data_IF_288666346004
#
_entry.id   IF_288666346004
#
_cell.length_a   1.000
_cell.length_b   1.000
_cell.length_c   1.000
_cell.angle_alpha   90.00
_cell.angle_beta   90.00
_cell.angle_gamma   90.00
#
_symmetry.space_group_name_H-M   'P 1'
#
loop_
_entity.id
_entity.type
_entity.pdbx_description
1 polymer ?
#
# COMPACT_ATOMS: atom_id res chain seq x y z
N UNK A 1 27.45 23.69 2.43
CA UNK A 1 26.83 22.64 1.79
C UNK A 1 26.93 23.29 0.34
N UNK A 2 27.24 22.40 -1.03
CA UNK A 2 27.10 23.18 -2.43
C UNK A 2 25.73 23.08 -1.98
N UNK A 3 24.96 24.53 -3.05
CA UNK A 3 23.61 24.94 -3.61
C UNK A 3 22.54 23.69 -4.09
N UNK A 4 23.41 23.39 -4.85
CA UNK A 4 23.58 22.44 -6.35
C UNK A 4 23.08 20.90 -5.19
N UNK A 5 24.08 20.21 -4.81
CA UNK A 5 23.71 18.50 -4.20
C UNK A 5 22.74 18.87 -2.68
N UNK A 6 21.93 19.86 -2.11
CA UNK A 6 20.93 20.57 -1.27
C UNK A 6 20.04 20.72 -2.89
N UNK A 7 19.44 20.89 -3.71
CA UNK A 7 18.39 21.07 -4.90
C UNK A 7 18.26 19.37 -5.53
N UNK A 8 19.70 18.99 -5.32
CA UNK A 8 19.01 17.06 -6.19
C UNK A 8 18.53 16.69 -5.15
N UNK A 9 19.07 16.80 -3.66
CA UNK A 9 18.57 15.86 -2.20
C UNK A 9 17.09 15.98 -2.19
N UNK A 10 16.52 17.42 -2.28
CA UNK A 10 15.21 18.12 -2.02
C UNK A 10 14.56 17.13 -3.20
N UNK A 11 15.18 17.25 -4.48
CA UNK A 11 14.21 16.68 -5.17
C UNK A 11 14.07 15.34 -5.51
N UNK A 12 15.15 14.44 -4.78
CA UNK A 12 15.24 13.19 -5.31
C UNK A 12 14.16 12.76 -3.65
N UNK A 13 14.34 13.47 -2.74
CA UNK A 13 13.52 13.24 -1.29
C UNK A 13 11.69 13.13 -1.68
N UNK A 14 11.52 14.51 -2.76
CA UNK A 14 10.08 14.47 -2.81
C UNK A 14 9.45 13.31 -3.66
N UNK A 15 10.11 13.23 -4.47
CA UNK A 15 10.01 12.00 -5.28
C UNK A 15 10.13 10.47 -4.54
N UNK A 16 11.00 10.44 -3.74
CA UNK A 16 10.81 9.19 -2.74
C UNK A 16 9.88 9.25 -1.50
N UNK A 17 9.19 10.64 -1.02
CA UNK A 17 8.21 10.94 -0.04
C UNK A 17 6.86 10.45 -0.67
N UNK A 18 6.53 11.50 -2.00
CA UNK A 18 5.35 10.91 -3.09
C UNK A 18 5.11 9.28 -3.31
N UNK A 19 5.99 8.61 -3.11
CA UNK A 19 6.66 7.10 -3.03
C UNK A 19 5.92 6.14 -1.53
N UNK A 20 6.47 7.18 -0.61
CA UNK A 20 6.02 6.41 0.54
C UNK A 20 4.87 6.99 0.90
N UNK A 21 4.08 8.10 0.05
CA UNK A 21 2.38 8.46 -0.05
C UNK A 21 1.83 7.60 0.14
N UNK A 22 2.26 7.10 -1.64
CA UNK A 22 1.62 6.01 -2.11
C UNK A 22 1.18 4.63 -1.25
N UNK A 23 2.60 4.07 -0.59
CA UNK A 23 2.36 3.26 0.03
C UNK A 23 1.90 3.46 1.36
N UNK A 24 1.52 4.53 2.10
CA UNK A 24 0.68 5.14 3.16
C UNK A 24 -0.87 5.11 2.75
N UNK A 25 -1.07 5.36 1.81
CA UNK A 25 -2.93 6.14 0.91
C UNK A 25 -3.33 4.81 1.35
N UNK A 26 -2.92 3.44 0.94
CA UNK A 26 -3.62 2.29 1.06
C UNK A 26 -3.70 1.60 2.86
N UNK A 27 -2.72 2.01 3.77
CA UNK A 27 -3.02 1.90 4.66
C UNK A 27 -4.28 2.92 5.70
N UNK A 28 -3.89 4.06 5.40
CA UNK A 28 -4.62 5.26 5.63
C UNK A 28 -6.07 4.84 5.31
N UNK A 29 -6.51 4.25 3.97
CA UNK A 29 -7.60 3.75 3.81
C UNK A 29 -8.22 3.13 4.93
N UNK A 30 -7.52 1.97 5.16
CA UNK A 30 -8.06 0.93 5.76
C UNK A 30 -8.11 1.48 7.26
N UNK A 31 -7.43 2.35 7.37
CA UNK A 31 -7.54 3.06 9.50
C UNK A 31 -8.63 3.73 9.52
N UNK A 32 -9.10 4.33 7.91
CA UNK A 32 -9.58 5.56 8.10
C UNK A 32 -11.33 5.24 8.22
N UNK A 33 -11.25 3.61 7.90
CA UNK A 33 -12.78 3.16 7.76
C UNK A 33 -12.78 2.12 8.98
N UNK A 34 -11.76 1.42 9.58
CA UNK A 34 -12.24 0.42 10.39
C UNK A 34 -11.66 0.69 11.72
N UNK A 35 -10.31 2.11 11.47
CA UNK A 35 -9.94 2.08 13.08
C UNK A 35 -9.15 1.20 13.46
N UNK A 36 -8.10 0.66 13.20
CA UNK A 36 -7.38 -0.66 13.08
C UNK A 36 -5.91 -0.49 11.93
N UNK A 37 -5.29 -0.47 13.03
CA UNK A 37 -3.71 -0.44 12.43
C UNK A 37 -3.61 -1.81 11.70
N UNK A 38 -3.14 -1.85 10.91
CA UNK A 38 -2.75 -3.00 9.77
C UNK A 38 -1.01 -3.11 9.66
N UNK A 39 -0.74 -4.01 10.97
CA UNK A 39 0.64 -4.54 11.18
C UNK A 39 1.21 -5.10 9.95
N UNK A 40 0.39 -6.11 9.30
CA UNK A 40 0.86 -6.57 8.02
C UNK A 40 0.69 -5.72 6.43
N UNK A 41 0.69 -4.51 6.45
CA UNK A 41 0.31 -3.80 5.08
C UNK A 41 1.81 -3.76 4.69
N UNK A 42 2.82 -3.83 5.71
CA UNK A 42 4.39 -4.10 5.03
C UNK A 42 4.58 -5.74 4.22
N UNK A 43 3.92 -6.22 4.67
CA UNK A 43 4.05 -7.90 3.68
C UNK A 43 3.30 -7.91 3.30
N UNK A 44 2.24 -7.12 2.90
CA UNK A 44 1.30 -7.01 1.65
C UNK A 44 1.94 -6.20 0.85
N UNK A 45 2.80 -5.26 0.76
CA UNK A 45 3.83 -4.82 0.17
C UNK A 45 4.80 -5.69 -0.19
N UNK A 46 5.90 -6.02 -0.23
CA UNK A 46 6.93 -7.10 -0.15
C UNK A 46 5.80 -8.27 -0.45
N UNK A 47 4.47 -8.77 -0.63
CA UNK A 47 4.19 -10.01 -1.80
C UNK A 47 3.96 -9.29 -2.58
N UNK A 48 3.45 -7.65 -3.03
CA UNK A 48 3.33 -7.23 -3.84
C UNK A 48 4.87 -6.29 -4.97
N UNK A 49 5.93 -6.72 -4.58
CA UNK A 49 7.17 -7.15 -5.03
C UNK A 49 7.21 -8.26 -5.76
N UNK A 50 7.00 -9.43 -4.95
CA UNK A 50 7.74 -10.68 -5.88
C UNK A 50 6.67 -11.13 -6.77
N UNK A 51 4.89 -10.74 -7.00
CA UNK A 51 3.96 -10.82 -7.72
C UNK A 51 5.21 -10.23 -9.42
N UNK A 52 5.18 -9.23 -9.40
CA UNK A 52 5.43 -8.80 -10.73
C UNK A 52 7.44 -9.11 -10.77
N UNK A 53 8.22 -9.42 -9.72
CA UNK A 53 9.01 -10.42 -10.10
C UNK A 53 8.93 -11.64 -10.23
N UNK A 54 8.07 -12.69 -9.99
CA UNK A 54 7.75 -13.86 -10.26
C UNK A 54 6.82 -13.67 -11.79
N UNK A 55 6.33 -13.11 -12.21
CA UNK A 55 5.66 -12.68 -13.40
C UNK A 55 7.49 -12.21 -14.87
N UNK A 56 7.91 -11.43 -13.97
CA UNK A 56 8.71 -11.22 -15.02
C UNK A 56 10.03 -11.85 -14.97
N UNK A 57 10.33 -12.97 -14.64
CA UNK A 57 11.02 -14.39 -14.00
C UNK A 57 10.94 -15.46 -15.05
N UNK A 58 9.35 -15.21 -14.68
CA UNK A 58 8.65 -16.78 -15.29
C UNK A 58 7.95 -16.48 -17.01
N UNK A 59 7.44 -15.36 -17.22
CA UNK A 59 6.65 -15.19 -18.57
C UNK A 59 7.54 -13.98 -19.08
N UNK A 60 8.60 -13.11 -18.77
CA UNK A 60 9.09 -11.99 -19.09
C UNK A 60 8.18 -10.89 -18.88
N UNK A 61 6.95 -10.48 -18.43
CA UNK A 61 6.31 -10.13 -18.18
C UNK A 61 6.61 -8.89 -18.02
N UNK A 62 6.52 -7.50 -18.65
CA UNK A 62 7.34 -6.07 -17.99
C UNK A 62 6.55 -5.96 -16.54
N UNK A 63 7.55 -5.11 -15.25
CA UNK A 63 6.49 -4.96 -13.95
C UNK A 63 5.37 -3.86 -13.87
N UNK A 64 5.34 -2.82 -15.22
CA UNK A 64 4.74 -2.02 -15.32
C UNK A 64 2.98 -3.03 -15.36
N UNK A 65 2.94 -4.04 -16.42
CA UNK A 65 1.92 -4.83 -17.03
C UNK A 65 1.22 -5.51 -15.50
N UNK A 66 2.15 -6.31 -15.58
CA UNK A 66 1.79 -6.89 -14.20
C UNK A 66 1.15 -6.63 -12.91
N UNK A 67 1.23 -4.98 -13.07
CA UNK A 67 -0.28 -4.78 -12.12
C UNK A 67 -1.52 -5.23 -12.29
N UNK A 68 -1.77 -5.64 -13.54
CA UNK A 68 -2.75 -6.07 -14.01
C UNK A 68 -3.42 -7.22 -12.96
N UNK A 69 -2.33 -8.03 -12.68
CA UNK A 69 -2.25 -9.18 -11.91
C UNK A 69 -1.84 -9.08 -10.31
N UNK A 70 -1.09 -8.25 -10.17
CA UNK A 70 -0.22 -7.65 -8.58
C UNK A 70 -2.22 -7.30 -7.99
N UNK A 71 -2.68 -5.98 -8.59
CA UNK A 71 -3.66 -5.50 -7.76
C UNK A 71 -4.69 -6.34 -7.40
N UNK A 72 -5.79 -7.22 -8.65
CA UNK A 72 -6.02 -7.78 -8.51
C UNK A 72 -6.41 -9.44 -7.02
N UNK A 73 -4.68 -9.68 -7.00
CA UNK A 73 -4.38 -10.64 -6.89
C UNK A 73 -4.37 -10.35 -5.07
N UNK A 74 -3.80 -8.65 -4.29
CA UNK A 74 -3.96 -8.75 -3.48
C UNK A 74 -4.84 -8.12 -2.98
N UNK A 75 -5.61 -7.77 -4.03
CA UNK A 75 -7.39 -7.38 -3.62
C UNK A 75 -7.80 -8.85 -3.22
N UNK A 76 -7.70 -10.09 -3.84
CA UNK A 76 -8.33 -10.92 -3.04
C UNK A 76 -8.06 -11.51 -1.86
N UNK A 77 -6.17 -11.27 -1.78
CA UNK A 77 -5.93 -11.75 -0.55
C UNK A 77 -6.10 -10.92 0.54
N UNK A 78 -5.97 -9.77 0.37
CA UNK A 78 -6.34 -8.56 1.38
C UNK A 78 -7.89 -8.81 2.12
N UNK A 79 -8.98 -8.97 0.86
CA UNK A 79 -10.11 -9.23 1.19
C UNK A 79 -10.53 -10.33 2.00
N UNK A 80 -10.06 -11.26 1.60
CA UNK A 80 -9.80 -12.95 2.54
C UNK A 80 -9.76 -12.69 3.82
N UNK A 81 -8.57 -11.98 4.14
CA UNK A 81 -7.81 -12.10 5.28
C UNK A 81 -8.71 -11.16 6.22
N UNK A 82 -9.21 -9.91 5.71
CA UNK A 82 -10.39 -9.31 6.38
C UNK A 82 -11.62 -10.11 6.67
N UNK A 83 -11.79 -10.95 5.41
CA UNK A 83 -13.45 -11.67 5.93
C UNK A 83 -13.24 -12.23 6.86
N UNK A 84 -12.25 -13.37 6.74
CA UNK A 84 -11.73 -14.59 7.65
C UNK A 84 -11.04 -14.42 8.60
N UNK A 85 -10.16 -13.70 8.99
CA UNK A 85 -9.57 -13.61 9.76
C UNK A 85 -10.10 -12.39 10.79
N UNK A 86 -9.84 -11.23 10.13
CA UNK A 86 -10.19 -9.54 11.10
C UNK A 86 -11.94 -9.65 11.62
N UNK A 87 -12.74 -9.89 10.41
CA UNK A 87 -14.25 -10.37 10.22
C UNK A 87 -15.13 -10.73 11.58
N UNK A 88 -14.20 -12.00 11.63
CA UNK A 88 -14.92 -12.69 12.88
C UNK A 88 -14.76 -12.04 14.28
N UNK A 89 -13.18 -11.78 14.30
CA UNK A 89 -12.41 -11.10 15.94
C UNK A 89 -13.59 -9.79 16.09
N UNK A 90 -13.81 -9.13 15.42
CA UNK A 90 -14.77 -7.87 15.11
C UNK A 90 -16.30 -8.07 15.90
N UNK A 91 -16.85 -9.33 15.39
CA UNK A 91 -18.06 -10.33 15.79
C UNK A 91 -18.04 -10.56 16.75
N UNK A 92 -17.20 -10.95 17.39
CA UNK A 92 -16.68 -11.36 18.99
C UNK A 92 -16.86 -10.31 19.81
N UNK A 93 -16.57 -9.33 19.87
CA UNK A 93 -15.97 -7.79 20.64
C UNK A 93 -17.07 -7.04 20.80
N UNK A 94 -18.35 -7.39 19.80
CA UNK A 94 -19.54 -6.66 19.79
C UNK A 94 -20.32 -5.74 21.28
N UNK A 95 -19.00 -5.69 22.20
CA UNK A 95 -19.65 -5.13 23.42
C UNK A 95 -18.82 -3.73 24.21
N UNK A 96 -17.54 -3.81 23.78
CA UNK A 96 -17.16 -2.59 24.57
C UNK A 96 -15.57 -2.18 24.67
N UNK A 97 -15.20 -2.46 23.28
CA UNK A 97 -14.21 -2.36 23.06
C UNK A 97 -13.69 -1.28 21.72
N UNK A 98 -13.14 0.38 21.74
CA UNK A 98 -13.35 1.20 20.69
C UNK A 98 -12.00 0.72 20.03
N UNK A 99 -10.89 0.38 20.23
CA UNK A 99 -9.79 0.05 19.73
C UNK A 99 -8.98 -1.27 20.13
N UNK A 100 -9.70 -2.83 19.08
CA UNK A 100 -9.17 -3.75 19.73
C UNK A 100 -7.49 -3.89 19.02
N UNK A 101 -6.87 -3.91 20.33
CA UNK A 101 -5.37 -4.97 20.47
C UNK A 101 -4.64 -5.70 19.95
N UNK A 102 -6.31 -6.72 20.10
CA UNK A 102 -6.42 -7.95 19.57
C UNK A 102 -6.48 -7.79 17.85
N UNK A 103 -6.57 -7.02 16.91
CA UNK A 103 -6.84 -6.90 15.80
C UNK A 103 -5.29 -6.54 15.01
N UNK A 104 -4.66 -5.22 16.43
CA UNK A 104 -3.07 -5.07 16.19
C UNK A 104 -2.00 -6.39 16.13
N UNK A 105 -3.10 -7.31 17.61
CA UNK A 105 -1.89 -8.57 17.40
C UNK A 105 -2.09 -9.58 16.32
N UNK A 106 -3.28 -9.73 15.92
CA UNK A 106 -3.94 -10.96 14.66
C UNK A 106 -3.04 -10.09 13.36
N UNK A 107 -2.87 -8.87 13.16
CA UNK A 107 -2.26 -8.51 11.79
C UNK A 107 -0.90 -8.67 11.62
N UNK A 108 -0.11 -8.23 13.65
CA UNK A 108 1.02 -8.66 13.00
C UNK A 108 1.81 -10.05 12.62
N UNK A 109 0.18 -10.82 13.50
CA UNK A 109 0.70 -12.51 13.66
C UNK A 109 0.28 -12.64 11.96
N UNK A 110 -0.64 -12.00 11.38
CA UNK A 110 -0.52 -12.47 9.79
C UNK A 110 0.95 -11.67 9.17
N UNK A 111 1.53 -10.69 9.32
CA UNK A 111 2.35 -10.50 8.89
C UNK A 111 3.21 -11.51 8.74
N UNK A 112 3.90 -11.72 10.27
CA UNK A 112 4.52 -12.75 10.58
C UNK A 112 4.29 -14.12 9.77
N UNK A 113 3.25 -14.67 9.17
CA UNK A 113 3.41 -15.54 8.67
C UNK A 113 3.36 -15.34 7.22
N UNK A 114 3.21 -14.34 6.83
CA UNK A 114 3.19 -13.95 5.19
C UNK A 114 4.90 -14.13 4.90
N UNK A 115 5.36 -13.18 6.21
CA UNK A 115 6.99 -12.95 5.51
C UNK A 115 7.49 -14.22 5.80
N UNK A 116 7.33 -15.32 7.25
CA UNK A 116 7.99 -16.33 7.13
C UNK A 116 7.58 -17.77 6.00
N UNK A 117 6.37 -17.41 5.73
CA UNK A 117 6.01 -18.48 4.07
C UNK A 117 6.44 -17.82 3.14
N UNK A 118 7.17 -16.71 2.80
CA UNK A 118 7.72 -15.99 1.66
C UNK A 118 9.32 -16.54 1.87
N UNK A 119 9.78 -16.22 2.97
CA UNK A 119 11.14 -16.99 3.57
C UNK A 119 10.92 -18.50 2.75
N UNK A 120 10.01 -19.09 3.32
CA UNK A 120 9.90 -20.41 3.35
C UNK A 120 10.40 -20.69 1.38
N UNK A 121 9.76 -20.29 0.64
CA UNK A 121 9.26 -20.47 -0.21
C UNK A 121 9.82 -20.26 -1.44
N UNK A 122 10.66 -18.79 -0.94
CA UNK A 122 11.61 -17.84 -2.17
C UNK A 122 13.09 -17.96 -1.09
N UNK A 123 13.46 -18.64 0.17
CA UNK A 123 14.47 -17.52 0.67
C UNK A 123 15.11 -16.22 0.97
N UNK A 124 16.28 -16.36 1.22
CA UNK A 124 16.41 -14.83 1.87
C UNK A 124 17.12 -13.76 1.01
N UNK A 125 17.04 -14.21 -0.40
CA UNK A 125 18.26 -13.78 -1.06
C UNK A 125 17.63 -12.07 -2.21
N UNK A 126 18.27 -11.33 -1.87
CA UNK A 126 17.72 -10.33 -2.80
C UNK A 126 17.87 -10.37 -3.77
N UNK A 127 16.23 -10.32 -4.47
CA UNK A 127 15.97 -10.25 -5.63
C UNK A 127 15.83 -8.77 -6.30
N UNK A 128 16.02 -8.58 -7.33
CA UNK A 128 15.52 -7.48 -8.34
C UNK A 128 15.17 -7.63 -9.89
N UNK A 129 14.92 -6.69 -10.29
CA UNK A 129 14.85 -6.44 -11.75
C UNK A 129 15.03 -5.42 -12.56
N UNK A 130 16.30 -5.94 -13.61
CA UNK A 130 16.89 -4.72 -14.24
C UNK A 130 16.66 -4.27 -15.40
N UNK A 131 15.32 -3.38 -15.55
CA UNK A 131 14.80 -2.58 -17.29
C UNK A 131 15.92 -2.00 -17.68
N UNK A 132 15.99 -1.94 -19.36
CA UNK A 132 17.00 -1.26 -20.19
C UNK A 132 16.95 0.29 -19.39
N UNK A 133 16.07 0.92 -19.29
CA UNK A 133 15.53 2.33 -19.08
C UNK A 133 15.88 2.48 -17.66
N UNK A 134 16.21 1.27 -16.73
CA UNK A 134 16.23 1.82 -15.20
C UNK A 134 17.51 2.56 -14.62
N UNK A 135 18.36 2.39 -15.52
CA UNK A 135 20.03 3.05 -15.69
C UNK A 135 19.78 4.63 -16.04
N UNK A 136 18.45 4.87 -17.00
CA UNK A 136 18.41 6.46 -17.39
C UNK A 136 17.90 6.78 -17.21
N UNK A 137 18.30 8.44 -16.88
CA UNK A 137 17.86 9.67 -16.36
C UNK A 137 17.37 10.57 -16.65
N UNK A 138 16.46 11.65 -16.47
CA UNK A 138 15.89 12.78 -17.06
C UNK A 138 17.08 13.58 -16.56
N UNK A 139 18.06 14.47 -17.31
CA UNK A 139 18.48 15.54 -16.63
C UNK A 139 17.77 17.18 -17.14
N UNK A 140 17.32 17.65 -16.27
CA UNK A 140 17.04 18.91 -16.31
C UNK A 140 17.90 20.01 -16.32
N UNK A 141 18.76 20.69 -17.43
CA UNK A 141 19.82 21.14 -17.70
C UNK A 141 21.11 20.20 -17.22
N UNK A 142 21.88 21.05 -16.21
CA UNK A 142 23.72 20.17 -16.40
C UNK A 142 23.56 19.72 -15.17
N UNK A 143 21.81 19.77 -14.11
CA UNK A 143 22.14 19.58 -12.77
C UNK A 143 21.32 18.64 -12.06
N UNK A 144 20.30 18.85 -12.17
CA UNK A 144 19.05 17.85 -11.84
C UNK A 144 18.90 16.35 -12.48
N UNK A 145 19.40 15.54 -11.87
CA UNK A 145 19.14 13.94 -12.48
C UNK A 145 17.89 13.34 -11.16
N UNK A 146 16.65 13.02 -12.40
CA UNK A 146 15.79 12.42 -12.06
C UNK A 146 15.80 11.05 -12.74
N UNK A 147 16.14 9.90 -11.79
CA UNK A 147 15.61 8.46 -12.85
C UNK A 147 14.44 8.53 -13.24
N UNK A 148 14.45 7.69 -14.41
CA UNK A 148 12.85 7.42 -14.77
C UNK A 148 12.20 6.99 -14.14
N UNK A 149 12.56 5.41 -13.73
CA UNK A 149 11.52 4.37 -12.70
C UNK A 149 10.93 5.21 -11.68
N UNK A 150 11.89 6.06 -11.07
CA UNK A 150 11.23 7.00 -9.80
C UNK A 150 10.44 7.96 -10.06
N UNK A 151 10.96 8.78 -11.15
CA UNK A 151 9.93 9.37 -11.56
C UNK A 151 8.69 9.22 -12.30
N UNK A 152 8.49 7.81 -12.85
CA UNK A 152 6.86 7.17 -13.29
C UNK A 152 6.46 7.00 -11.87
N UNK A 153 7.18 6.52 -10.57
CA UNK A 153 6.47 6.02 -9.34
C UNK A 153 6.34 7.14 -8.84
N UNK A 154 6.56 8.64 -8.80
CA UNK A 154 6.29 9.22 -8.21
C UNK A 154 4.91 10.12 -8.71
N UNK A 155 4.92 9.90 -10.17
CA UNK A 155 3.34 10.58 -10.91
C UNK A 155 2.72 9.45 -11.04
N UNK A 156 2.85 8.08 -10.73
CA UNK A 156 2.25 7.49 -10.76
C UNK A 156 1.64 7.73 -9.17
N UNK A 157 2.17 7.63 -8.40
CA UNK A 157 1.44 7.83 -6.49
C UNK A 157 0.72 8.87 -6.46
N UNK A 158 0.66 10.36 -7.25
CA UNK A 158 -0.30 11.13 -7.79
C UNK A 158 -1.24 11.00 -8.23
N UNK A 159 -1.10 9.77 -9.37
CA UNK A 159 -2.61 9.50 -10.46
C UNK A 159 -3.34 8.37 -8.94
N UNK A 160 -2.72 7.77 -8.45
CA UNK A 160 -3.23 6.57 -7.54
C UNK A 160 -4.12 7.01 -6.47
N UNK A 161 -3.25 8.27 -5.47
CA UNK A 161 -3.45 8.99 -4.40
C UNK A 161 -5.26 9.92 -5.17
N UNK A 162 -4.90 10.44 -6.15
CA UNK A 162 -6.53 11.42 -6.83
C UNK A 162 -7.42 10.47 -7.91
N UNK A 163 -6.65 9.12 -7.69
CA UNK A 163 -8.14 8.29 -8.19
C UNK A 163 -8.71 7.57 -7.51
N UNK A 164 -7.97 7.52 -6.27
CA UNK A 164 -9.14 6.83 -5.24
C UNK A 164 -9.56 7.99 -4.24
N UNK A 165 -9.09 9.54 -4.61
CA UNK A 165 -9.93 10.08 -3.79
C UNK A 165 -10.86 10.66 -4.71
N UNK A 166 -11.16 10.83 -5.77
CA UNK A 166 -11.85 10.60 -6.89
C UNK A 166 -12.90 9.54 -6.72
N UNK A 167 -12.59 8.41 -6.97
CA UNK A 167 -13.26 6.79 -6.51
C UNK A 167 -14.13 7.30 -5.45
N UNK A 168 -13.48 7.84 -4.09
CA UNK A 168 -14.83 7.81 -3.06
C UNK A 168 -15.40 8.48 -3.08
N UNK A 169 -15.35 9.81 -3.49
CA UNK A 169 -15.83 11.21 -3.62
C UNK A 169 -17.29 10.66 -4.81
N UNK A 170 -17.02 9.94 -5.48
CA UNK A 170 -18.38 10.03 -6.92
C UNK A 170 -18.88 8.73 -6.97
N UNK A 171 -18.45 7.60 -6.41
CA UNK A 171 -18.99 6.31 -6.84
C UNK A 171 -19.65 5.70 -5.26
N UNK A 172 -20.87 4.87 -5.56
CA UNK A 172 -21.42 4.47 -4.78
C UNK A 172 -20.97 3.59 -3.44
N UNK A 173 -19.94 2.80 -4.40
CA UNK A 173 -19.45 2.18 -3.44
C UNK A 173 -18.34 2.89 -2.22
N UNK A 174 -17.84 4.12 -2.93
CA UNK A 174 -16.92 4.97 -1.72
C UNK A 174 -18.11 5.95 -1.07
N UNK A 175 -19.50 6.41 -1.10
CA UNK A 175 -20.11 6.91 -0.21
C UNK A 175 -20.35 5.64 0.74
N UNK A 176 -20.49 4.59 0.76
CA UNK A 176 -20.80 3.51 1.51
C UNK A 176 -19.64 3.63 2.44
N UNK A 177 -18.63 3.48 1.73
CA UNK A 177 -17.00 3.49 2.75
C UNK A 177 -17.52 5.06 3.30
N UNK A 178 -17.48 5.77 2.68
CA UNK A 178 -17.78 6.74 3.80
C UNK A 178 -18.30 7.41 4.85
N UNK A 179 -19.62 6.79 4.88
CA UNK A 179 -21.11 6.80 5.25
C UNK A 179 -20.68 5.84 6.58
N UNK A 180 -19.75 4.68 6.25
CA UNK A 180 -19.59 3.35 7.39
C UNK A 180 -18.12 4.09 7.76
N UNK A 181 -17.77 4.78 7.81
CA UNK A 181 -16.12 5.64 8.29
C UNK A 181 -16.69 6.43 9.58
N UNK A 182 -17.93 7.46 9.01
CA UNK A 182 -18.17 8.68 9.71
C UNK A 182 -19.27 7.27 10.86
N UNK A 183 -19.84 6.36 10.50
CA UNK A 183 -20.50 6.12 11.50
C UNK A 183 -21.15 4.85 11.55
N UNK A 184 -20.45 3.85 11.63
CA UNK A 184 -20.99 2.52 11.27
C UNK A 184 -22.30 1.87 11.76
N UNK A 185 -23.10 2.32 12.52
CA UNK A 185 -24.31 1.82 12.96
C UNK A 185 -25.66 2.74 12.44
N UNK A 186 -25.07 3.95 12.37
CA UNK A 186 -26.47 4.70 11.16
C UNK A 186 -25.86 3.84 9.85
N UNK A 187 -24.70 3.60 9.16
CA UNK A 187 -24.54 2.98 7.98
C UNK A 187 -25.16 1.92 7.95
N UNK A 188 -25.49 0.86 8.51
CA UNK A 188 -25.86 -0.46 8.88
C UNK A 188 -27.50 -0.06 8.82
N UNK A 189 -27.88 0.97 9.55
CA UNK A 189 -29.78 1.00 9.91
C UNK A 189 -30.07 1.11 8.30
N UNK A 190 -29.27 2.16 7.76
CA UNK A 190 -29.39 2.83 6.14
C UNK A 190 -29.17 1.56 5.28
N UNK A 191 -29.25 0.22 5.68
CA UNK A 191 -29.13 -1.02 5.03
C UNK A 191 -27.44 -1.41 4.19
N UNK A 192 -26.49 -0.65 4.59
CA UNK A 192 -25.24 -0.81 4.08
C UNK A 192 -24.67 -2.10 4.80
N UNK A 193 -24.15 -2.93 4.28
CA UNK A 193 -23.43 -4.24 4.96
C UNK A 193 -21.82 -3.87 5.31
N UNK A 194 -22.12 -3.64 6.34
CA UNK A 194 -20.94 -2.87 7.02
C UNK A 194 -19.53 -4.15 7.08
N UNK A 195 -19.96 -4.89 7.12
CA UNK A 195 -18.52 -5.86 6.64
C UNK A 195 -18.11 -6.19 5.62
N UNK A 196 -19.42 -6.07 4.57
CA UNK A 196 -19.09 -6.24 3.38
C UNK A 196 -17.90 -5.10 3.42
N UNK A 197 -18.31 -3.98 3.21
CA UNK A 197 -17.64 -2.55 3.07
C UNK A 197 -16.27 -2.87 3.57
N UNK A 198 -15.90 -3.38 4.83
CA UNK A 198 -14.75 -3.65 5.39
C UNK A 198 -14.01 -4.64 4.64
N UNK A 199 -14.44 -5.32 4.19
CA UNK A 199 -13.47 -6.69 3.11
C UNK A 199 -13.09 -5.71 2.11
N UNK A 200 -14.12 -5.04 1.39
CA UNK A 200 -13.54 -4.53 0.09
C UNK A 200 -12.52 -3.46 0.40
N UNK A 201 -12.90 -2.90 1.56
CA UNK A 201 -11.96 -1.46 1.96
C UNK A 201 -10.47 -1.63 2.23
N UNK A 202 -10.21 -3.08 2.98
CA UNK A 202 -8.94 -3.95 3.00
C UNK A 202 -8.34 -4.42 1.71
N UNK A 203 -8.93 -5.28 0.94
CA UNK A 203 -8.87 -5.47 -0.55
C UNK A 203 -8.36 -4.20 -1.06
N UNK A 204 -9.19 -2.85 -0.95
CA UNK A 204 -8.48 -1.88 -2.07
C UNK A 204 -7.08 -1.66 -1.49
N UNK A 205 -7.34 -0.98 -0.09
CA UNK A 205 -5.82 -1.21 0.77
C UNK A 205 -4.73 -1.99 -0.62
N UNK A 206 -5.10 -3.28 0.66
CA UNK A 206 -4.01 -4.03 -0.24
C UNK A 206 -3.38 -4.41 -1.95
N UNK A 207 -4.18 -3.73 -2.85
CA UNK A 207 -4.61 -3.48 -4.15
C UNK A 207 -3.70 -2.47 -4.78
N UNK A 208 -3.68 -1.13 -3.89
CA UNK A 208 -2.73 -0.20 -3.56
C UNK A 208 -1.32 -0.55 -3.53
N UNK A 209 -1.16 -1.44 -2.83
CA UNK A 209 0.30 -1.82 -2.12
C UNK A 209 1.00 -2.91 -3.29
N UNK A 210 0.10 -4.14 -4.51
CA UNK A 210 0.11 -4.53 -5.97
C UNK A 210 0.98 -3.36 -7.10
N UNK A 211 -0.04 -2.22 -6.81
CA UNK A 211 -0.22 -1.31 -8.22
C UNK A 211 1.66 -0.68 -8.05
N UNK A 212 2.00 -0.19 -6.14
CA UNK A 212 2.92 -0.24 -6.18
C UNK A 212 4.26 -0.79 -5.81
N UNK A 213 3.93 -1.89 -5.34
CA UNK A 213 5.17 -2.84 -5.91
C UNK A 213 6.00 -3.12 -7.14
N UNK A 214 4.82 -3.46 -7.91
CA UNK A 214 5.23 -2.89 -9.24
C UNK A 214 5.76 -1.98 -9.56
N UNK A 215 5.72 -0.54 -9.29
CA UNK A 215 6.40 0.79 -9.78
C UNK A 215 7.52 0.54 -8.87
N UNK A 216 7.73 -0.23 -7.92
CA UNK A 216 8.91 0.01 -7.16
C UNK A 216 9.92 -0.77 -7.44
N UNK A 217 9.35 -2.08 -7.72
CA UNK A 217 10.35 -3.56 -8.27
C UNK A 217 12.01 -3.08 -9.19
N UNK A 218 11.60 -2.27 -10.19
CA UNK A 218 12.48 -1.50 -11.00
C UNK A 218 13.77 -1.05 -10.24
N UNK A 219 13.90 -0.42 -9.13
CA UNK A 219 14.75 0.04 -8.61
C UNK A 219 15.19 -0.32 -6.77
N UNK A 220 13.65 -0.88 -6.48
CA UNK A 220 14.26 -1.53 -4.96
C UNK A 220 14.03 -2.96 -5.38
N UNK A 221 15.18 -3.71 -4.80
CA UNK A 221 15.69 -5.22 -4.33
C UNK A 221 14.45 -6.05 -3.56
N UNK A 222 13.50 -6.30 -3.87
CA UNK A 222 13.11 -7.79 -3.05
C UNK A 222 13.50 -8.55 -2.53
N UNK A 223 12.79 -8.48 -0.99
CA UNK A 223 13.58 -9.79 -0.06
C UNK A 223 12.25 -10.15 0.75
N UNK A 224 12.13 -11.33 1.51
CA UNK A 224 10.93 -11.62 2.63
C UNK A 224 11.30 -10.59 3.96
N UNK A 225 12.42 -10.23 4.21
CA UNK A 225 12.26 -8.99 5.39
C UNK A 225 12.43 -7.75 5.09
N UNK A 226 12.07 -7.08 3.72
CA UNK A 226 11.86 -5.78 2.86
C UNK A 226 10.12 -5.32 4.03
N UNK A 227 9.45 -5.98 4.23
CA UNK A 227 7.56 -5.23 4.56
C UNK A 227 8.22 -4.78 6.01
N UNK A 228 8.70 -5.04 6.91
CA UNK A 228 8.68 -4.30 8.12
C UNK A 228 8.88 -2.73 7.98
N UNK A 229 10.61 -2.92 7.08
CA UNK A 229 11.10 -1.34 6.95
C UNK A 229 10.21 -0.49 6.54
N UNK A 230 9.11 -0.74 5.16
CA UNK A 230 8.08 -0.23 4.78
C UNK A 230 7.00 -0.25 5.27
N UNK A 231 6.62 -0.70 6.23
CA UNK A 231 5.56 -1.00 6.85
C UNK A 231 5.53 0.00 8.44
N UNK A 232 6.51 0.09 8.88
CA UNK A 232 7.19 1.22 9.96
C UNK A 232 7.31 2.37 9.21
N UNK A 233 7.23 2.81 7.98
CA UNK A 233 7.51 4.17 6.88
C UNK A 233 5.81 4.91 6.93
N UNK A 234 4.94 3.57 6.79
CA UNK A 234 3.94 4.15 5.83
C UNK A 234 2.84 4.72 7.22
N UNK A 235 3.25 3.67 8.46
CA UNK A 235 2.76 4.13 9.70
C UNK A 235 3.06 6.09 9.92
N UNK A 236 4.14 6.05 10.13
CA UNK A 236 4.58 7.30 10.00
C UNK A 236 4.23 8.34 9.17
N UNK A 237 4.14 7.89 8.19
CA UNK A 237 3.38 8.66 7.07
C UNK A 237 2.01 8.88 7.18
N UNK A 238 0.85 8.17 7.88
CA UNK A 238 -0.31 8.17 7.94
C UNK A 238 -1.03 8.48 9.22
N UNK A 239 0.02 8.92 10.18
CA UNK A 239 0.10 9.53 11.58
C UNK A 239 0.54 11.27 11.34
N UNK A 240 1.44 11.36 10.53
CA UNK A 240 1.61 12.65 9.88
C UNK A 240 1.32 13.11 9.35
N UNK A 241 0.72 12.53 8.12
CA UNK A 241 -0.30 13.21 7.22
C UNK A 241 -1.42 13.48 7.69
N UNK A 242 -2.18 12.97 8.75
CA UNK A 242 -3.56 12.48 9.77
C UNK A 242 -3.98 11.18 9.07
N UNK A 243 -4.47 10.93 9.88
CA UNK A 243 -5.32 9.51 10.24
C UNK A 243 -6.50 9.12 9.68
N UNK A 244 -6.68 8.66 8.90
CA UNK A 244 -7.68 9.04 7.31
C UNK A 244 -8.29 9.78 6.22
N UNK A 245 -6.81 10.70 6.25
CA UNK A 245 -6.76 11.43 5.49
C UNK A 245 -5.98 10.75 4.51
N UNK A 246 -6.39 10.76 3.24
CA UNK A 246 -5.93 10.46 1.61
C UNK A 246 -5.16 11.24 1.09
N UNK A 247 -5.21 12.99 1.21
CA UNK A 247 -4.80 14.28 0.62
C UNK A 247 -3.57 14.43 1.33
N UNK A 248 -3.56 14.03 3.17
CA UNK A 248 -2.46 14.45 3.70
C UNK A 248 -1.44 13.33 3.85
N UNK A 249 -1.80 11.63 3.31
CA UNK A 249 0.03 11.39 2.77
C UNK A 249 0.39 11.28 1.73
N UNK A 250 -0.31 12.14 1.05
CA UNK A 250 0.64 12.95 -0.13
C UNK A 250 1.31 14.09 0.12
N UNK A 251 1.23 15.28 0.80
CA UNK A 251 1.26 16.36 1.30
C UNK A 251 2.23 16.41 1.71
#
# INVERSE_FOLDING_TARGET
>A
MDPIILSIAAVNGIVVGGLYGAIAVGLSLIFGVMRVINFAHGSFLMIGLFIPYWLWQLFGFNPYVSMLVAAPALFGLGYAVQAVLIAPLYRRERAMVIEPLSALMLTAGVGLILDNLTFMFFGPDYRGITLEFASRALWIGDILNINYTRGIAFLASLVIAAGLSLFLAYSDLGRAIRSTAQNRDAAALCGINVMRIYNVTFGLGCAILGVVGCLMIPFYLVSPSIGLAFGVRSFITVVLGGIGSIPGCIL
#
